data_IF_962891199301
#
_entry.id   IF_962891199301
#
_cell.length_a   1.000
_cell.length_b   1.000
_cell.length_c   1.000
_cell.angle_alpha   90.00
_cell.angle_beta   90.00
_cell.angle_gamma   90.00
#
_symmetry.space_group_name_H-M   'P 1'
#
loop_
_entity.id
_entity.type
_entity.pdbx_description
1 polymer ?
#
# COMPACT_ATOMS: atom_id res chain seq x y z
N UNK A 1 -13.50 -5.92 -8.52
CA UNK A 1 -11.78 -6.03 -8.58
C UNK A 1 -11.60 -5.32 -6.65
N UNK A 2 -10.86 -6.20 -6.13
CA UNK A 2 -10.40 -6.14 -4.82
C UNK A 2 -9.34 -4.78 -4.68
N UNK A 3 -9.20 -4.24 -4.07
CA UNK A 3 -8.17 -3.08 -4.04
C UNK A 3 -7.21 -3.48 -2.56
N UNK A 4 -5.85 -3.63 -2.44
CA UNK A 4 -5.20 -3.57 -1.49
C UNK A 4 -4.31 -2.55 -0.96
N UNK A 5 -4.45 -1.76 0.09
CA UNK A 5 -3.61 -1.00 0.84
C UNK A 5 -2.41 -1.04 1.38
N UNK A 6 -1.13 -0.76 0.76
CA UNK A 6 0.16 -1.12 1.58
C UNK A 6 1.00 0.38 1.67
N UNK A 7 0.83 -0.41 3.33
CA UNK A 7 1.37 0.99 3.81
C UNK A 7 3.30 0.47 3.97
N UNK A 8 3.87 1.26 3.38
CA UNK A 8 5.59 0.91 3.29
C UNK A 8 5.87 0.88 1.86
N UNK A 9 6.54 1.61 0.82
CA UNK A 9 7.08 1.30 0.06
C UNK A 9 8.52 0.39 -0.99
N UNK A 10 9.10 -0.18 0.54
CA UNK A 10 10.30 -1.07 0.31
C UNK A 10 10.07 -2.29 0.07
N UNK A 11 11.35 -2.95 -0.21
CA UNK A 11 11.47 -4.21 -1.33
C UNK A 11 10.09 -5.72 -1.19
N UNK A 12 9.55 -5.13 0.64
CA UNK A 12 8.60 -6.17 1.20
C UNK A 12 7.54 -5.97 0.30
N UNK A 13 7.00 -4.53 0.44
CA UNK A 13 6.26 -3.60 -0.07
C UNK A 13 5.63 -4.55 -1.93
N UNK A 14 6.92 -3.90 -2.20
CA UNK A 14 7.06 -4.76 -3.34
C UNK A 14 6.41 -5.88 -3.85
N UNK A 15 6.80 -7.08 -3.07
CA UNK A 15 6.47 -7.98 -3.22
C UNK A 15 5.34 -8.24 -2.69
N UNK A 16 4.47 -7.69 -1.98
CA UNK A 16 3.12 -7.65 -1.68
C UNK A 16 2.35 -6.94 -2.73
N UNK A 17 2.89 -6.42 -3.37
CA UNK A 17 1.90 -5.64 -4.55
C UNK A 17 2.05 -6.64 -6.01
N UNK A 18 3.25 -7.56 -6.20
CA UNK A 18 3.48 -8.77 -7.33
C UNK A 18 2.35 -9.38 -6.54
N UNK A 19 2.51 -9.85 -5.85
CA UNK A 19 1.29 -11.19 -4.95
C UNK A 19 -0.05 -10.56 -5.14
N UNK A 20 -0.35 -9.59 -5.24
CA UNK A 20 -1.48 -8.87 -5.01
C UNK A 20 -2.08 -8.58 -6.15
N UNK A 21 -1.33 -8.47 -7.10
CA UNK A 21 -1.37 -8.27 -8.82
C UNK A 21 -1.71 -9.79 -9.67
N UNK A 22 -0.94 -11.00 -8.75
CA UNK A 22 -1.26 -12.13 -9.48
C UNK A 22 -2.51 -12.90 -8.87
N UNK A 23 -3.02 -12.24 -7.80
CA UNK A 23 -4.45 -12.48 -7.09
C UNK A 23 -5.25 -11.73 -8.01
N UNK A 24 -5.42 -10.94 -8.94
CA UNK A 24 -5.93 -10.06 -9.51
C UNK A 24 -6.62 -8.82 -8.60
N UNK A 25 -5.95 -8.33 -7.93
CA UNK A 25 -6.52 -7.50 -7.21
C UNK A 25 -5.56 -5.60 -7.49
N UNK A 26 -6.04 -5.15 -7.06
CA UNK A 26 -5.77 -3.75 -7.17
C UNK A 26 -4.61 -3.03 -6.32
N UNK A 27 -3.70 -2.40 -6.39
CA UNK A 27 -3.08 -1.60 -5.54
C UNK A 27 -2.83 -0.40 -5.33
N UNK A 28 -2.74 0.53 -4.31
CA UNK A 28 -2.15 1.77 -3.80
C UNK A 28 -1.38 1.52 -2.32
N UNK A 29 -0.14 2.12 -2.69
CA UNK A 29 0.54 1.97 -2.03
C UNK A 29 1.03 3.25 -1.36
N UNK A 30 1.61 3.52 0.23
CA UNK A 30 1.77 5.05 0.75
C UNK A 30 3.41 4.84 1.28
N UNK A 31 3.77 6.02 0.72
CA UNK A 31 5.53 5.97 1.45
C UNK A 31 5.73 7.14 1.27
N UNK A 32 6.99 7.71 2.30
CA UNK A 32 6.96 9.00 2.36
C UNK A 32 7.80 9.63 1.32
N UNK A 33 8.52 8.04 0.76
CA UNK A 33 9.48 8.68 -0.23
C UNK A 33 9.25 8.90 -1.68
N UNK A 34 9.61 9.47 -2.71
CA UNK A 34 8.16 9.50 -3.24
C UNK A 34 9.26 8.50 -4.72
N UNK A 35 10.36 7.88 -4.44
CA UNK A 35 11.39 6.94 -4.86
C UNK A 35 11.40 5.82 -4.41
N UNK A 36 9.99 5.09 -3.62
CA UNK A 36 10.01 4.00 -2.94
C UNK A 36 10.20 2.81 -4.02
N UNK A 37 10.64 1.74 -3.71
CA UNK A 37 10.61 0.74 -5.06
C UNK A 37 9.24 0.18 -5.54
N UNK A 38 8.29 0.35 -4.56
CA UNK A 38 6.98 -0.35 -4.88
C UNK A 38 6.28 0.39 -5.26
N UNK A 39 6.33 1.57 -5.86
CA UNK A 39 5.72 2.65 -6.49
C UNK A 39 6.30 2.00 -8.36
N UNK A 40 6.97 1.35 -8.31
CA UNK A 40 7.02 0.90 -9.48
C UNK A 40 5.86 0.28 -10.49
N UNK A 41 5.56 -0.55 -8.74
CA UNK A 41 4.43 -1.68 -9.82
C UNK A 41 2.97 -0.88 -9.39
N UNK A 42 3.19 -0.45 -8.19
CA UNK A 42 1.52 0.08 -7.52
C UNK A 42 0.66 0.28 -8.39
N UNK A 43 -0.34 0.29 -8.68
CA UNK A 43 -1.69 0.91 -9.78
C UNK A 43 -1.51 2.89 -8.95
N UNK A 44 -1.44 2.85 -7.95
CA UNK A 44 -1.69 4.21 -7.19
C UNK A 44 -0.62 4.29 -5.78
N UNK A 45 -0.31 5.53 -6.01
CA UNK A 45 0.43 5.71 -4.80
C UNK A 45 0.12 7.28 -3.95
N UNK A 46 0.71 6.99 -2.89
CA UNK A 46 0.56 8.19 -2.26
C UNK A 46 1.56 8.74 -0.93
N UNK A 47 2.13 9.65 -2.21
CA UNK A 47 3.62 9.95 -0.86
C UNK A 47 3.06 11.14 -0.29
N UNK A 48 3.20 10.53 1.47
CA UNK A 48 2.99 11.14 2.70
C UNK A 48 3.33 10.42 3.67
N UNK A 49 4.26 10.82 4.82
CA UNK A 49 4.37 10.71 5.90
C UNK A 49 3.52 9.54 6.45
N UNK A 50 4.07 8.53 7.23
CA UNK A 50 3.26 7.32 7.79
C UNK A 50 2.03 7.48 8.74
N UNK A 51 2.41 8.47 9.25
CA UNK A 51 1.57 9.34 10.51
C UNK A 51 0.66 10.49 10.12
N UNK A 52 0.35 10.57 8.76
CA UNK A 52 -0.31 11.60 8.25
C UNK A 52 -1.98 11.43 8.29
N UNK A 53 -2.80 11.69 9.21
CA UNK A 53 -4.26 11.36 9.03
C UNK A 53 -5.02 11.40 7.85
N UNK A 54 -4.52 12.70 7.28
CA UNK A 54 -5.57 12.72 5.72
C UNK A 54 -4.98 11.50 5.13
N UNK A 55 -4.09 11.36 4.83
CA UNK A 55 -3.05 10.18 3.77
C UNK A 55 -3.55 9.14 3.80
N UNK A 56 -3.59 8.55 5.30
CA UNK A 56 -4.06 7.42 5.59
C UNK A 56 -5.83 7.06 5.47
N UNK A 57 -6.03 8.28 5.95
CA UNK A 57 -7.82 7.97 5.84
C UNK A 57 -8.03 8.42 3.98
N UNK A 58 -7.34 8.78 2.77
CA UNK A 58 -7.39 8.67 2.10
C UNK A 58 -7.12 6.72 1.35
N UNK A 59 -6.12 6.58 1.65
CA UNK A 59 -5.56 5.43 1.39
C UNK A 59 -6.76 4.11 1.56
N UNK A 60 -7.23 4.52 2.87
CA UNK A 60 -8.81 3.27 3.47
C UNK A 60 -9.47 3.66 2.78
N UNK A 61 -9.77 4.68 2.38
CA UNK A 61 -11.26 5.26 1.21
C UNK A 61 -10.78 4.33 0.14
N UNK A 62 -9.80 4.35 -0.70
CA UNK A 62 -9.30 3.81 -1.65
C UNK A 62 -9.29 2.20 -1.53
N UNK A 63 -9.16 1.64 -0.22
CA UNK A 63 -9.04 0.05 -0.10
C UNK A 63 -9.99 -0.74 0.62
N UNK A 64 -10.25 -1.81 0.42
CA UNK A 64 -10.77 -2.60 0.72
C UNK A 64 -10.35 -3.38 1.60
N UNK A 65 -8.83 -3.71 2.03
CA UNK A 65 -8.47 -3.99 2.83
C UNK A 65 -6.88 -3.15 3.30
N UNK A 66 -6.12 -2.52 4.04
CA UNK A 66 -4.91 -2.50 4.18
C UNK A 66 -3.52 -3.05 4.89
N UNK A 67 -2.67 -2.81 4.22
CA UNK A 67 -1.46 -3.87 5.06
C UNK A 67 -0.23 -2.94 5.23
N UNK A 68 0.45 -3.54 6.27
CA UNK A 68 2.09 -3.09 6.55
C UNK A 68 3.20 -3.79 6.19
N UNK A 69 3.81 -3.11 5.33
CA UNK A 69 5.44 -3.64 5.06
C UNK A 69 6.01 -4.25 5.67
N UNK A 70 6.15 -3.52 6.88
CA UNK A 70 7.07 -3.96 8.12
C UNK A 70 6.75 -5.44 8.88
N UNK A 71 7.61 -6.15 9.94
CA UNK A 71 7.91 -7.18 10.49
C UNK A 71 6.48 -7.74 10.85
N UNK A 72 5.81 -6.67 11.96
CA UNK A 72 4.54 -7.07 12.70
C UNK A 72 3.40 -6.35 11.45
N UNK A 73 3.27 -7.52 10.51
CA UNK A 73 1.87 -7.14 9.29
C UNK A 73 0.89 -7.40 10.44
N UNK A 74 0.08 -6.12 9.93
CA UNK A 74 -1.12 -6.07 10.39
C UNK A 74 -1.95 -6.26 9.27
N UNK A 75 -3.25 -6.74 9.15
CA UNK A 75 -4.37 -6.98 7.96
C UNK A 75 -5.35 -5.97 8.34
N UNK A 76 -5.41 -4.64 8.29
CA UNK A 76 -6.49 -4.23 8.35
C UNK A 76 -7.64 -4.16 7.19
N UNK A 77 -8.63 -4.54 8.27
CA UNK A 77 -9.83 -4.61 7.26
C UNK A 77 -11.19 -3.08 6.99
N UNK A 78 -11.43 -2.77 5.86
CA UNK A 78 -11.68 -0.97 5.83
C UNK A 78 -13.62 -1.28 5.53
#
# INVERSE_FOLDING_TARGET
>A
MKTIGIIGGGQLGLMIIEQAHLLGARTVCLDPAADAPAFALSDERIVAAYDDPAALEELCRRSDAVTYEFENLSLIHI
#
